data_IF_716776118204
#
_entry.id   IF_716776118204
#
_cell.length_a   1.000
_cell.length_b   1.000
_cell.length_c   1.000
_cell.angle_alpha   90.00
_cell.angle_beta   90.00
_cell.angle_gamma   90.00
#
_symmetry.space_group_name_H-M   'P 1'
#
loop_
_entity.id
_entity.type
_entity.pdbx_description
1 polymer ?
#
# COMPACT_ATOMS: atom_id res chain seq x y z
N UNK A 1 4.35 29.87 14.47
CA UNK A 1 4.31 28.74 15.31
C UNK A 1 5.14 27.26 14.65
N UNK A 2 6.10 27.01 14.61
CA UNK A 2 6.71 25.73 14.24
C UNK A 2 6.63 24.41 14.33
N UNK A 3 6.74 23.51 13.55
CA UNK A 3 6.91 22.29 14.35
C UNK A 3 7.53 21.53 15.65
N UNK A 4 7.96 22.35 16.33
CA UNK A 4 8.70 22.16 17.76
C UNK A 4 7.62 22.68 18.91
N UNK A 5 6.96 23.53 18.21
CA UNK A 5 5.70 23.65 19.91
C UNK A 5 4.43 22.77 19.49
N UNK A 6 4.74 21.63 18.88
CA UNK A 6 3.63 20.73 18.95
C UNK A 6 3.51 19.42 19.83
N UNK A 7 5.10 19.19 19.94
CA UNK A 7 5.97 18.33 20.26
C UNK A 7 6.77 18.07 21.43
N UNK A 8 6.46 18.69 23.04
CA UNK A 8 7.54 18.93 23.87
C UNK A 8 8.53 17.91 24.07
N UNK A 9 9.35 18.43 24.80
CA UNK A 9 10.86 17.95 24.90
C UNK A 9 10.86 16.28 25.60
N UNK A 10 9.69 16.30 25.93
CA UNK A 10 9.60 14.89 27.40
C UNK A 10 9.10 13.72 26.29
N UNK A 11 10.10 13.41 25.75
CA UNK A 11 10.09 11.67 25.39
C UNK A 11 10.19 11.20 26.55
N UNK A 12 9.68 10.02 27.66
CA UNK A 12 9.38 9.26 27.88
C UNK A 12 9.97 8.29 27.54
N UNK A 13 11.55 8.03 27.85
CA UNK A 13 12.85 6.77 27.43
C UNK A 13 11.91 5.31 27.96
N UNK A 14 11.57 4.75 27.51
CA UNK A 14 10.65 3.70 27.78
C UNK A 14 12.11 2.50 28.74
N UNK A 15 11.53 2.90 29.78
CA UNK A 15 12.12 1.84 30.91
C UNK A 15 11.90 0.42 30.82
N UNK A 16 12.59 -0.26 30.15
CA UNK A 16 12.46 -1.82 30.23
C UNK A 16 12.51 -2.06 31.44
N UNK A 17 11.40 -2.76 31.89
CA UNK A 17 10.87 -3.56 32.94
C UNK A 17 11.47 -5.18 32.68
N UNK A 18 11.86 -5.41 33.21
CA UNK A 18 12.91 -6.70 32.81
C UNK A 18 12.02 -7.99 33.03
N UNK A 19 10.87 -8.34 32.66
CA UNK A 19 9.89 -9.25 32.33
C UNK A 19 9.19 -9.08 31.54
N UNK A 20 9.64 -9.29 29.94
CA UNK A 20 8.89 -9.45 28.92
C UNK A 20 9.80 -10.63 28.56
N UNK A 21 10.02 -11.83 29.57
CA UNK A 21 10.50 -13.20 28.65
C UNK A 21 9.42 -13.95 27.55
N UNK A 22 10.17 -13.65 26.33
CA UNK A 22 10.13 -15.02 25.58
C UNK A 22 9.11 -14.31 24.34
N UNK A 23 9.07 -13.51 23.66
CA UNK A 23 8.86 -12.83 22.64
C UNK A 23 10.21 -12.98 21.68
N UNK A 24 10.39 -14.37 20.79
CA UNK A 24 11.50 -14.17 20.18
C UNK A 24 10.95 -13.49 18.64
N UNK A 25 12.42 -12.63 18.47
CA UNK A 25 12.34 -11.37 16.89
C UNK A 25 12.09 -12.66 16.51
N UNK A 26 10.67 -12.27 15.28
CA UNK A 26 10.99 -12.83 14.26
C UNK A 26 12.03 -12.71 13.52
N UNK A 27 12.94 -13.74 13.72
CA UNK A 27 14.23 -13.62 12.29
C UNK A 27 13.35 -13.34 10.92
N UNK A 28 13.92 -12.77 9.87
CA UNK A 28 13.00 -12.49 8.53
C UNK A 28 13.71 -13.70 7.95
N UNK A 29 12.06 -14.62 7.55
CA UNK A 29 12.05 -16.17 6.98
C UNK A 29 13.08 -16.35 5.87
N UNK A 30 13.87 -17.33 6.20
CA UNK A 30 14.91 -17.42 4.88
C UNK A 30 14.11 -18.47 4.12
N UNK A 31 13.10 -18.10 3.24
CA UNK A 31 12.77 -18.77 2.08
C UNK A 31 13.59 -19.24 1.03
N UNK A 32 13.45 -20.19 0.01
CA UNK A 32 13.83 -20.66 -1.26
C UNK A 32 13.23 -19.19 -2.02
N UNK A 33 14.25 -18.38 -2.15
CA UNK A 33 14.20 -17.10 -3.12
C UNK A 33 14.14 -17.31 -4.85
N UNK A 34 13.72 -18.76 -5.29
CA UNK A 34 13.20 -19.07 -6.34
C UNK A 34 11.95 -18.33 -6.81
N UNK A 35 12.49 -17.49 -7.76
CA UNK A 35 11.79 -16.23 -8.48
C UNK A 35 10.46 -17.27 -8.70
N UNK A 36 8.94 -16.37 -8.20
CA UNK A 36 7.91 -17.10 -8.80
C UNK A 36 7.17 -16.52 -9.67
N UNK A 37 8.27 -15.45 -10.43
CA UNK A 37 8.21 -15.08 -12.29
C UNK A 37 9.70 -15.38 -13.14
N UNK A 38 9.43 -15.22 -13.77
CA UNK A 38 10.66 -15.15 -14.64
C UNK A 38 10.85 -14.06 -14.98
N UNK A 39 12.01 -13.56 -14.69
CA UNK A 39 12.83 -11.96 -14.35
C UNK A 39 13.21 -11.73 -15.85
N UNK A 40 12.68 -10.92 -16.51
CA UNK A 40 13.25 -9.68 -17.79
C UNK A 40 14.12 -8.90 -17.42
N UNK A 41 14.33 -8.09 -18.73
CA UNK A 41 14.81 -6.30 -18.33
C UNK A 41 13.56 -6.14 -17.33
N UNK A 42 14.21 -5.06 -16.63
CA UNK A 42 13.59 -4.07 -15.57
C UNK A 42 13.10 -3.11 -16.53
N UNK A 43 11.61 -3.51 -15.93
CA UNK A 43 10.73 -2.10 -16.20
C UNK A 43 10.39 -1.30 -15.52
N UNK A 44 10.26 -0.06 -15.48
CA UNK A 44 9.58 1.39 -14.97
C UNK A 44 7.92 1.80 -15.43
N UNK A 45 7.81 1.81 -14.41
CA UNK A 45 6.08 2.24 -14.29
C UNK A 45 6.22 3.93 -13.50
N UNK A 46 6.16 4.83 -15.20
CA UNK A 46 6.35 6.40 -13.93
C UNK A 46 5.58 7.14 -13.42
N UNK A 47 5.93 7.52 -12.10
CA UNK A 47 4.82 8.00 -11.26
C UNK A 47 3.71 6.87 -10.97
N UNK A 48 3.96 5.32 -10.31
CA UNK A 48 3.21 4.16 -10.30
C UNK A 48 2.87 4.12 -8.70
N UNK A 49 4.31 4.83 -7.84
CA UNK A 49 4.56 4.63 -6.84
C UNK A 49 4.62 6.24 -5.96
N UNK A 50 4.22 6.30 -4.85
CA UNK A 50 4.58 7.43 -3.52
C UNK A 50 6.14 8.33 -3.21
N UNK A 51 6.80 7.12 -3.91
CA UNK A 51 8.34 7.19 -3.61
C UNK A 51 8.68 6.56 -2.28
N UNK A 52 7.45 6.03 -1.55
CA UNK A 52 7.46 5.20 -0.12
C UNK A 52 6.52 4.46 0.08
N UNK A 53 7.09 3.25 0.23
CA UNK A 53 6.14 1.91 0.08
C UNK A 53 4.84 1.84 1.35
N UNK A 54 4.01 1.36 1.04
CA UNK A 54 3.24 1.49 1.83
C UNK A 54 2.24 2.83 2.58
N UNK A 55 2.95 3.86 2.16
CA UNK A 55 2.98 4.86 2.94
C UNK A 55 2.38 6.32 2.09
N UNK A 56 0.73 6.48 2.12
CA UNK A 56 -0.20 7.18 1.68
C UNK A 56 0.64 8.70 1.65
N UNK A 57 0.78 9.70 0.34
CA UNK A 57 0.86 11.05 0.27
C UNK A 57 -0.04 12.04 0.73
N UNK A 58 -0.01 13.47 0.26
CA UNK A 58 -1.29 14.29 0.43
C UNK A 58 -2.26 13.40 -0.54
N UNK A 59 -3.49 13.86 0.71
CA UNK A 59 -4.80 13.26 -0.19
C UNK A 59 -4.90 13.51 -1.74
N UNK A 60 -5.22 14.63 -2.02
CA UNK A 60 -5.16 14.94 -3.77
C UNK A 60 -4.13 14.37 -4.48
N UNK A 61 -2.67 14.44 -3.74
CA UNK A 61 -1.47 14.02 -4.79
C UNK A 61 -1.47 12.20 -4.74
N UNK A 62 -2.32 11.83 -4.22
CA UNK A 62 -2.49 10.05 -3.83
C UNK A 62 -3.37 9.77 -4.88
N UNK A 63 -4.83 10.47 -4.63
CA UNK A 63 -6.29 10.34 -5.76
C UNK A 63 -5.43 10.56 -7.36
N UNK A 64 -4.85 12.08 -7.35
CA UNK A 64 -4.47 12.15 -9.19
C UNK A 64 -3.28 10.99 -9.30
N UNK A 65 -2.32 10.44 -7.89
CA UNK A 65 -1.19 9.59 -8.68
C UNK A 65 -1.61 8.29 -9.31
N UNK A 66 -3.03 7.93 -8.76
CA UNK A 66 -3.53 6.52 -8.90
C UNK A 66 -4.12 7.05 -10.23
N UNK A 67 -5.02 7.67 -9.93
CA UNK A 67 -5.80 7.98 -11.42
C UNK A 67 -5.03 8.18 -12.65
N UNK A 68 -3.85 9.25 -12.67
CA UNK A 68 -3.26 8.97 -14.06
C UNK A 68 -1.92 8.27 -13.93
N UNK A 69 -2.03 6.79 -13.35
CA UNK A 69 -1.35 5.58 -13.41
C UNK A 69 -2.32 4.74 -13.96
N UNK A 70 -3.60 4.72 -13.64
CA UNK A 70 -4.69 4.05 -14.33
C UNK A 70 -5.12 4.22 -15.62
N UNK A 71 -5.10 5.73 -15.89
CA UNK A 71 -5.34 5.67 -17.44
C UNK A 71 -3.67 5.48 -18.84
N UNK A 72 -2.74 5.33 -17.76
CA UNK A 72 -1.83 4.60 -18.73
C UNK A 72 -2.24 2.94 -18.65
N UNK A 73 -2.78 2.24 -17.63
CA UNK A 73 -3.28 0.91 -17.75
C UNK A 73 -3.94 0.79 -18.41
N UNK A 74 -5.71 1.00 -18.36
CA UNK A 74 -7.07 1.15 -18.97
C UNK A 74 -6.98 1.91 -20.01
N UNK A 75 -8.01 1.80 -21.49
CA UNK A 75 -8.44 1.89 -21.63
C UNK A 75 -10.12 1.99 -21.98
N UNK A 76 -10.68 3.30 -21.57
CA UNK A 76 -12.32 2.28 -21.41
C UNK A 76 -12.84 2.74 -22.78
N UNK A 77 -14.21 2.13 -22.81
CA UNK A 77 -14.68 2.18 -23.92
C UNK A 77 -15.57 3.43 -24.50
N UNK A 78 -16.21 3.64 -25.18
CA UNK A 78 -16.92 5.04 -25.53
C UNK A 78 -17.68 5.62 -24.79
N UNK A 79 -18.92 4.34 -24.79
CA UNK A 79 -20.51 3.84 -24.27
C UNK A 79 -20.58 3.71 -22.63
N UNK A 80 -19.23 4.03 -21.82
CA UNK A 80 -18.82 3.68 -20.84
C UNK A 80 -20.49 4.83 -19.61
N UNK A 81 -20.87 3.67 -18.68
CA UNK A 81 -21.27 4.08 -17.67
C UNK A 81 -20.98 3.79 -16.26
N UNK A 82 -19.96 3.42 -16.05
CA UNK A 82 -19.16 3.12 -14.78
C UNK A 82 -17.89 4.36 -13.88
N UNK A 83 -18.27 5.47 -14.90
CA UNK A 83 -17.87 6.70 -14.32
C UNK A 83 -16.44 7.13 -14.82
N UNK A 84 -16.09 6.78 -15.65
CA UNK A 84 -14.47 6.79 -16.14
C UNK A 84 -13.67 6.35 -15.56
N UNK A 85 -12.27 6.77 -15.97
CA UNK A 85 -11.43 6.01 -14.52
C UNK A 85 -11.19 6.27 -13.30
N UNK A 86 -11.80 6.96 -12.87
CA UNK A 86 -12.43 7.50 -11.67
C UNK A 86 -12.88 6.12 -10.49
N UNK A 87 -14.04 5.63 -11.83
CA UNK A 87 -14.95 4.52 -11.11
C UNK A 87 -14.01 3.05 -11.45
N UNK A 88 -13.25 2.81 -12.33
CA UNK A 88 -12.11 1.92 -12.08
C UNK A 88 -11.07 1.62 -11.23
N UNK A 89 -10.77 2.90 -10.13
CA UNK A 89 -9.55 2.66 -9.49
C UNK A 89 -10.37 2.37 -7.77
N UNK A 90 -9.45 1.42 -7.66
CA UNK A 90 -9.50 0.66 -6.22
C UNK A 90 -8.66 2.01 -5.50
N UNK A 91 -8.91 2.74 -4.44
CA UNK A 91 -8.75 3.30 -3.48
C UNK A 91 -8.70 3.08 -2.24
N UNK A 92 -7.75 2.18 -2.17
CA UNK A 92 -7.21 2.02 -0.82
C UNK A 92 -6.29 2.87 0.37
N UNK A 93 -6.79 1.94 1.46
CA UNK A 93 -6.19 3.59 2.96
C UNK A 93 -4.86 2.50 3.24
N UNK A 94 -4.52 1.46 2.66
CA UNK A 94 -2.80 0.60 2.89
C UNK A 94 -2.55 -0.16 1.52
N UNK A 95 -3.29 -0.29 0.55
CA UNK A 95 -2.91 -0.83 -0.72
C UNK A 95 -2.28 0.69 -1.25
N UNK A 96 -0.68 1.03 -1.49
CA UNK A 96 -0.94 2.37 -2.21
C UNK A 96 -0.63 3.00 -3.71
N UNK A 97 -0.87 1.30 -3.94
CA UNK A 97 -0.34 1.46 -5.69
C UNK A 97 -1.11 1.40 -6.74
N UNK A 98 -1.29 1.40 -8.03
CA UNK A 98 -2.74 1.47 -8.58
C UNK A 98 -2.88 0.00 -9.00
N UNK A 99 -4.48 0.26 -8.64
CA UNK A 99 -4.96 -1.36 -8.84
C UNK A 99 -6.79 -0.85 -9.59
N UNK A 100 -6.75 -1.78 -10.38
CA UNK A 100 -8.05 -1.82 -11.39
C UNK A 100 -9.17 -2.63 -11.14
N UNK A 101 -10.49 -1.99 -11.07
CA UNK A 101 -11.90 -2.78 -11.20
C UNK A 101 -11.97 -2.94 -12.38
N UNK A 102 -11.86 -3.87 -13.51
CA UNK A 102 -12.10 -4.04 -14.24
C UNK A 102 -13.51 -3.82 -15.08
N UNK A 103 -13.96 -3.58 -15.76
CA UNK A 103 -15.55 -4.27 -15.82
C UNK A 103 -15.37 -4.62 -17.25
N UNK A 104 -16.43 -5.82 -17.83
CA UNK A 104 -16.44 -5.99 -19.20
C UNK A 104 -16.63 -4.94 -20.28
N UNK A 105 -15.58 -5.29 -21.06
CA UNK A 105 -15.30 -4.46 -22.55
C UNK A 105 -14.13 -3.38 -22.10
N UNK A 106 -13.68 -3.36 -20.64
CA UNK A 106 -12.67 -2.07 -20.68
C UNK A 106 -10.96 -3.77 -21.05
N UNK A 107 -10.47 -1.95 -21.46
CA UNK A 107 -8.84 -2.80 -22.60
C UNK A 107 -7.87 -2.97 -21.30
N UNK A 108 -6.75 -3.44 -20.94
CA UNK A 108 -5.78 -3.44 -20.96
C UNK A 108 -4.81 -3.01 -21.88
N UNK A 109 -4.09 -1.49 -21.69
CA UNK A 109 -3.50 -1.00 -23.19
C UNK A 109 -2.50 -1.70 -23.86
N UNK A 110 -1.04 -1.22 -23.68
CA UNK A 110 -0.03 -2.66 -24.65
C UNK A 110 0.60 -3.16 -23.81
N UNK A 111 1.16 -4.08 -24.59
CA UNK A 111 2.00 -5.31 -24.14
C UNK A 111 3.09 -5.00 -22.94
N UNK A 112 3.36 -3.45 -22.88
CA UNK A 112 4.18 -3.36 -21.45
C UNK A 112 3.44 -2.90 -19.89
N UNK A 113 2.37 -2.36 -20.55
CA UNK A 113 1.58 -2.18 -19.41
C UNK A 113 0.67 -3.72 -19.52
N UNK A 114 0.59 -4.41 -20.04
CA UNK A 114 -0.21 -6.19 -19.86
C UNK A 114 1.07 -6.77 -18.56
N UNK A 115 1.98 -6.43 -18.55
CA UNK A 115 3.28 -6.79 -17.56
C UNK A 115 3.33 -5.60 -16.67
N UNK A 116 2.35 -5.09 -16.14
CA UNK A 116 2.09 -4.70 -14.15
C UNK A 116 1.66 -5.52 -13.49
N UNK A 117 2.48 -5.88 -12.65
CA UNK A 117 2.15 -6.85 -11.86
C UNK A 117 1.42 -7.00 -11.19
N UNK A 118 0.28 -5.74 -10.49
CA UNK A 118 -0.53 -6.02 -9.67
C UNK A 118 -1.69 -6.13 -10.21
N UNK A 119 -1.66 -6.47 -12.10
CA UNK A 119 -2.87 -6.60 -12.89
C UNK A 119 -3.42 -8.94 -12.62
N UNK A 120 -2.17 -9.33 -12.29
CA UNK A 120 -1.86 -10.99 -12.32
C UNK A 120 -2.01 -11.24 -11.19
N UNK A 121 -3.07 -12.27 -10.75
CA UNK A 121 -2.93 -13.31 -9.66
C UNK A 121 -2.53 -14.39 -9.57
N UNK A 122 -2.13 -14.98 -8.31
CA UNK A 122 -1.92 -16.35 -8.05
C UNK A 122 -2.54 -17.74 -8.19
N UNK A 123 -2.52 -18.51 -9.34
CA UNK A 123 -3.07 -19.03 -9.79
C UNK A 123 -3.68 -20.19 -8.75
N UNK A 124 -2.60 -20.13 -7.66
CA UNK A 124 -3.03 -21.28 -6.73
C UNK A 124 -3.50 -20.76 -5.47
N UNK A 125 -4.06 -19.47 -5.32
CA UNK A 125 -3.93 -18.79 -4.27
C UNK A 125 -5.03 -17.64 -4.48
N UNK A 126 -6.50 -18.34 -5.43
CA UNK A 126 -7.63 -17.09 -5.71
C UNK A 126 -7.84 -16.22 -4.71
N UNK A 127 -8.08 -15.28 -4.39
CA UNK A 127 -8.91 -14.41 -3.71
C UNK A 127 -10.60 -14.94 -3.33
N UNK A 128 -10.39 -14.94 -1.95
CA UNK A 128 -11.74 -15.55 -1.23
C UNK A 128 -11.98 -14.35 -0.11
N UNK A 129 -13.38 -14.05 -0.57
CA UNK A 129 -13.97 -12.44 0.21
C UNK A 129 -14.30 -12.80 1.97
N UNK A 130 -14.31 -14.39 2.24
CA UNK A 130 -14.80 -14.66 3.32
C UNK A 130 -13.54 -15.05 4.07
N UNK A 131 -12.43 -14.67 3.49
CA UNK A 131 -11.20 -15.56 4.25
C UNK A 131 -10.11 -14.14 4.45
N UNK A 132 -10.28 -13.22 3.28
CA UNK A 132 -9.42 -12.39 3.51
C UNK A 132 -10.25 -10.60 2.76
N UNK A 133 -10.00 -9.61 3.60
CA UNK A 133 -10.31 -8.30 3.05
C UNK A 133 -9.33 -7.81 1.43
N UNK A 134 -9.91 -7.98 0.52
CA UNK A 134 -9.61 -7.67 -0.88
C UNK A 134 -7.76 -6.59 -0.72
N UNK A 135 -7.50 -5.89 0.38
CA UNK A 135 -6.49 -4.93 1.20
C UNK A 135 -5.12 -5.94 1.70
N UNK A 136 -5.62 -6.59 2.33
CA UNK A 136 -4.75 -7.93 2.65
C UNK A 136 -4.56 -8.61 1.81
N UNK A 137 -5.15 -9.18 0.98
CA UNK A 137 -4.94 -9.72 -0.51
C UNK A 137 -3.75 -9.21 -1.18
N UNK A 138 -4.03 -7.88 -1.58
CA UNK A 138 -2.71 -7.37 -2.62
C UNK A 138 -1.77 -7.21 -1.58
N UNK A 139 -1.99 -6.57 -0.48
CA UNK A 139 -0.44 -6.46 0.40
C UNK A 139 0.12 -7.80 0.62
N UNK A 140 -0.62 -8.98 0.34
CA UNK A 140 0.41 -10.04 0.37
C UNK A 140 0.60 -10.79 -0.88
N UNK A 141 0.24 -10.19 -1.85
CA UNK A 141 1.07 -10.16 -3.09
C UNK A 141 2.15 -8.77 -2.88
N UNK A 142 1.92 -8.00 -3.04
CA UNK A 142 3.19 -6.93 -2.82
C UNK A 142 4.32 -7.71 -1.61
N UNK A 143 4.02 -8.22 -0.41
CA UNK A 143 5.21 -8.53 0.33
C UNK A 143 5.60 -9.61 -0.81
N UNK A 144 5.05 -10.52 -1.38
CA UNK A 144 5.71 -11.59 -2.55
C UNK A 144 6.53 -11.00 -3.36
N UNK A 145 6.27 -10.34 -4.30
CA UNK A 145 6.74 -9.25 -4.94
C UNK A 145 8.14 -8.56 -4.84
N UNK A 146 8.02 -7.87 -3.42
CA UNK A 146 9.17 -7.40 -2.66
C UNK A 146 10.01 -8.65 -2.29
N UNK A 147 9.94 -9.46 -1.78
CA UNK A 147 11.13 -10.33 -1.49
C UNK A 147 11.30 -11.17 -2.09
N UNK A 148 10.79 -11.35 -3.40
CA UNK A 148 11.43 -11.96 -4.24
C UNK A 148 11.94 -11.03 -5.46
N UNK A 149 12.32 -10.07 -4.97
CA UNK A 149 12.68 -8.76 -6.32
C UNK A 149 12.23 -8.67 -7.40
N UNK A 150 10.58 -9.01 -7.44
CA UNK A 150 10.07 -8.85 -8.50
C UNK A 150 9.65 -7.29 -8.87
N UNK A 151 8.86 -6.47 -7.40
CA UNK A 151 8.50 -5.32 -7.75
C UNK A 151 9.38 -4.15 -6.75
N UNK A 152 9.85 -3.11 -6.80
CA UNK A 152 10.42 -1.88 -5.89
C UNK A 152 9.84 -0.74 -6.26
N UNK A 153 9.60 0.06 -5.37
CA UNK A 153 9.30 1.45 -5.41
C UNK A 153 10.61 2.16 -5.12
N UNK A 154 10.57 3.21 -6.29
CA UNK A 154 11.80 4.22 -6.35
C UNK A 154 11.41 5.44 -5.70
N UNK A 155 12.48 5.93 -4.97
CA UNK A 155 12.19 7.36 -4.24
C UNK A 155 12.21 8.26 -5.16
N UNK A 156 12.16 8.90 -6.61
CA UNK A 156 11.31 9.18 -7.69
C UNK A 156 10.11 9.34 -7.92
N UNK A 157 9.55 7.92 -7.05
CA UNK A 157 7.65 7.44 -7.67
C UNK A 157 7.56 6.54 -8.44
N UNK A 158 8.65 6.21 -8.84
CA UNK A 158 8.07 4.88 -10.08
C UNK A 158 8.48 3.76 -9.69
N UNK A 159 7.31 2.31 -10.32
CA UNK A 159 7.28 1.11 -9.26
C UNK A 159 8.08 0.54 -10.79
N UNK A 160 9.27 0.19 -10.33
CA UNK A 160 10.64 -1.05 -11.31
C UNK A 160 10.30 -2.22 -10.72
N UNK A 161 10.09 -3.00 -11.84
CA UNK A 161 9.24 -4.32 -11.92
C UNK A 161 10.30 -5.21 -12.85
N UNK A 162 10.42 -6.37 -12.63
CA UNK A 162 10.47 -7.74 -13.79
C UNK A 162 9.31 -7.79 -14.55
N UNK A 163 7.98 -7.30 -14.24
CA UNK A 163 6.90 -7.62 -15.17
C UNK A 163 6.14 -8.69 -14.63
N UNK A 164 5.03 -9.41 -14.90
CA UNK A 164 4.46 -10.53 -15.08
C UNK A 164 4.02 -10.89 -16.32
N UNK A 165 4.08 -11.97 -16.31
CA UNK A 165 3.85 -12.62 -18.01
C UNK A 165 3.03 -13.95 -18.28
N UNK A 166 1.93 -13.96 -18.37
CA UNK A 166 1.04 -15.15 -18.06
C UNK A 166 0.61 -15.51 -16.55
N UNK A 167 0.23 -16.65 -16.25
CA UNK A 167 0.22 -17.62 -15.46
C UNK A 167 1.21 -17.86 -14.44
N UNK A 168 1.42 -17.89 -12.96
CA UNK A 168 1.88 -18.06 -11.92
C UNK A 168 1.35 -18.43 -10.84
N UNK A 169 2.46 -19.07 -9.73
CA UNK A 169 2.26 -19.66 -8.60
C UNK A 169 3.11 -18.91 -7.76
N UNK A 170 2.40 -19.37 -6.30
CA UNK A 170 3.60 -18.71 -5.18
C UNK A 170 3.54 -19.76 -4.02
N UNK A 171 4.40 -20.52 -3.82
CA UNK A 171 5.02 -21.02 -2.55
C UNK A 171 3.95 -21.30 -1.63
N UNK A 172 3.06 -22.58 -1.07
CA UNK A 172 2.35 -21.98 -0.01
C UNK A 172 3.05 -21.85 1.47
N UNK A 173 4.06 -22.44 1.82
CA UNK A 173 4.38 -21.88 3.06
C UNK A 173 4.97 -20.22 3.00
N UNK A 174 5.32 -19.40 1.75
CA UNK A 174 6.02 -18.58 1.55
C UNK A 174 4.75 -17.27 1.64
N UNK A 175 3.59 -17.63 1.24
CA UNK A 175 2.31 -17.32 0.96
C UNK A 175 1.69 -16.91 2.28
N UNK A 176 1.35 -18.06 2.94
CA UNK A 176 0.73 -18.54 4.45
C UNK A 176 1.31 -17.42 5.23
N UNK A 177 2.96 -16.82 4.94
CA UNK A 177 3.21 -16.15 5.85
C UNK A 177 3.24 -14.94 5.13
N UNK A 178 2.79 -14.42 4.19
CA UNK A 178 2.70 -13.40 3.26
C UNK A 178 1.43 -12.80 4.11
N UNK A 179 0.22 -14.06 4.20
CA UNK A 179 -0.79 -13.41 4.19
C UNK A 179 -1.35 -13.24 6.00
N UNK A 180 -0.40 -13.95 6.94
CA UNK A 180 -0.13 -13.19 8.44
C UNK A 180 0.42 -11.69 8.22
N UNK A 181 1.62 -11.82 7.52
CA UNK A 181 2.24 -10.38 8.15
C UNK A 181 1.32 -9.21 6.81
N UNK A 182 0.52 -9.72 6.10
CA UNK A 182 -0.33 -8.68 5.42
C UNK A 182 -1.50 -8.33 6.66
N UNK A 183 -2.19 -9.30 7.40
CA UNK A 183 -3.22 -9.04 7.88
C UNK A 183 -2.73 -8.65 9.57
N UNK A 184 -1.46 -8.89 9.95
CA UNK A 184 -1.15 -7.92 11.01
C UNK A 184 -0.43 -6.48 10.61
N UNK A 185 -0.27 -6.29 9.95
CA UNK A 185 0.25 -4.50 9.38
C UNK A 185 -1.44 -4.18 8.94
N UNK A 186 -2.13 -4.56 8.49
CA UNK A 186 -3.04 -3.99 7.86
C UNK A 186 -3.82 -3.04 8.57
N UNK A 187 -4.57 -3.22 9.37
CA UNK A 187 -4.89 -2.10 10.79
C UNK A 187 -3.91 -0.98 11.11
N UNK A 188 -2.95 -1.33 11.92
CA UNK A 188 -1.98 -0.03 12.19
C UNK A 188 -1.88 0.52 10.73
N UNK A 189 -1.47 -0.12 9.61
CA UNK A 189 -1.34 1.10 8.25
C UNK A 189 -2.72 1.58 7.79
N UNK A 190 -3.43 1.28 8.10
CA UNK A 190 -4.53 1.99 7.88
C UNK A 190 -4.84 3.28 9.19
N UNK A 191 -4.61 3.08 10.14
CA UNK A 191 -4.56 3.69 11.29
C UNK A 191 -3.93 5.03 11.00
N UNK A 192 -2.33 4.50 10.61
CA UNK A 192 -1.36 5.36 10.54
C UNK A 192 -2.13 6.06 8.88
N UNK A 193 -2.12 5.61 7.83
CA UNK A 193 -2.60 6.42 7.11
C UNK A 193 -3.84 7.36 6.71
N UNK A 194 -4.71 6.81 7.49
CA UNK A 194 -5.39 7.61 7.70
C UNK A 194 -5.03 9.07 8.49
N UNK A 195 -4.38 8.73 9.62
CA UNK A 195 -3.93 9.61 10.90
C UNK A 195 -2.91 11.03 9.70
N UNK A 196 -1.60 10.22 9.05
CA UNK A 196 -1.82 11.07 8.00
C UNK A 196 -2.04 12.04 7.17
N UNK A 197 -3.05 11.57 6.18
CA UNK A 197 -3.99 11.92 5.39
C UNK A 197 -5.12 13.40 6.29
N UNK A 198 -5.51 12.72 7.87
CA UNK A 198 -6.38 13.69 8.53
C UNK A 198 -5.17 14.81 8.88
N UNK A 199 -4.10 14.25 8.87
CA UNK A 199 -2.90 15.16 9.65
C UNK A 199 -2.37 16.13 8.61
N UNK A 200 -1.81 15.73 7.49
CA UNK A 200 -1.84 16.90 5.98
C UNK A 200 -3.35 18.05 6.21
N UNK A 201 -4.16 17.37 6.00
CA UNK A 201 -5.54 17.94 5.43
C UNK A 201 -5.58 19.45 6.55
N UNK A 202 -5.39 19.30 7.64
CA UNK A 202 -5.57 19.78 9.05
C UNK A 202 -4.40 21.01 8.60
N UNK A 203 -3.02 20.23 8.70
CA UNK A 203 -1.94 21.46 8.28
C UNK A 203 -1.71 22.51 6.68
N UNK A 204 -2.62 21.96 5.81
CA UNK A 204 -2.87 22.57 5.03
C UNK A 204 -3.09 23.70 4.64
N UNK A 205 -4.34 23.74 5.48
CA UNK A 205 -5.59 25.15 5.26
C UNK A 205 -5.90 25.23 3.88
N UNK A 206 -5.85 23.98 3.30
CA UNK A 206 -6.66 24.23 1.69
C UNK A 206 -8.22 22.89 2.02
N UNK A 207 -9.10 24.01 1.51
CA UNK A 207 -10.54 23.07 1.33
C UNK A 207 -10.33 21.81 0.46
N UNK A 208 -9.16 22.15 -0.62
CA UNK A 208 -9.02 20.85 -1.67
C UNK A 208 -8.82 19.96 -1.00
N UNK A 209 -7.72 19.63 0.13
CA UNK A 209 -7.08 18.90 1.00
C UNK A 209 -8.50 18.11 1.78
N UNK A 210 -8.81 19.41 2.39
CA UNK A 210 -10.27 18.41 3.28
C UNK A 210 -11.08 17.79 2.72
N UNK A 211 -11.58 18.69 1.62
CA UNK A 211 -12.73 17.76 0.73
C UNK A 211 -12.20 16.44 0.51
N UNK A 212 -11.04 16.57 -0.33
CA UNK A 212 -10.42 15.17 -0.34
C UNK A 212 -10.50 14.13 0.01
N UNK A 213 -9.47 14.58 1.74
CA UNK A 213 -9.95 13.50 2.95
C UNK A 213 -11.54 13.00 3.32
N UNK A 214 -12.07 13.96 3.38
CA UNK A 214 -13.55 13.56 3.49
C UNK A 214 -14.35 12.94 2.65
N UNK A 215 -13.94 12.44 1.23
CA UNK A 215 -14.31 11.96 0.34
C UNK A 215 -13.77 11.24 0.29
N UNK A 216 -12.11 10.42 0.92
CA UNK A 216 -11.62 9.02 1.28
C UNK A 216 -12.20 8.45 2.30
N UNK A 217 -12.03 9.10 3.16
CA UNK A 217 -12.64 8.81 4.77
C UNK A 217 -14.28 8.04 4.74
N UNK A 218 -15.20 8.56 3.53
CA UNK A 218 -16.72 8.16 3.31
C UNK A 218 -16.44 7.10 2.21
N UNK A 219 -15.20 6.88 1.42
CA UNK A 219 -15.37 6.10 0.50
C UNK A 219 -15.18 4.25 1.18
N UNK A 220 -13.98 4.85 2.55
CA UNK A 220 -13.40 3.71 3.40
C UNK A 220 -14.20 3.01 4.35
N UNK A 221 -15.33 3.87 4.86
CA UNK A 221 -16.34 3.63 5.77
C UNK A 221 -15.47 4.28 7.15
N UNK A 222 -14.97 5.38 7.44
CA UNK A 222 -14.08 6.05 8.42
C UNK A 222 -14.72 6.91 9.39
N UNK A 223 -15.75 5.85 10.26
CA UNK A 223 -16.32 6.58 11.27
C UNK A 223 -15.93 7.15 13.00
N UNK A 224 -14.37 7.51 12.70
CA UNK A 224 -13.34 7.51 13.63
C UNK A 224 -13.86 9.00 13.91
N UNK A 225 -14.13 9.90 15.11
CA UNK A 225 -13.76 11.08 15.12
C UNK A 225 -12.02 11.62 14.77
N UNK A 226 -12.22 12.64 14.33
CA UNK A 226 -10.93 13.17 14.22
C UNK A 226 -9.64 13.18 15.27
N UNK A 227 -9.89 13.47 16.52
CA UNK A 227 -9.06 13.09 17.28
C UNK A 227 -8.44 11.78 17.96
N UNK A 228 -9.35 10.74 17.43
CA UNK A 228 -9.34 9.63 17.45
C UNK A 228 -8.02 8.74 16.66
N UNK A 229 -8.66 9.35 15.05
CA UNK A 229 -7.75 8.70 13.72
C UNK A 229 -6.26 9.82 13.98
N UNK A 230 -6.43 10.56 14.82
CA UNK A 230 -4.99 11.03 15.15
C UNK A 230 -4.10 10.05 16.38
N UNK A 231 -4.84 10.03 17.20
CA UNK A 231 -4.01 9.45 18.17
C UNK A 231 -4.35 7.99 17.65
N UNK A 232 -4.53 6.98 17.69
CA UNK A 232 -4.17 5.71 17.01
C UNK A 232 -3.36 5.18 15.82
N UNK A 233 -3.07 6.66 15.35
CA UNK A 233 -2.00 6.86 14.17
C UNK A 233 -0.40 7.04 14.47
N UNK A 234 -0.63 8.00 16.11
CA UNK A 234 0.51 7.94 16.79
C UNK A 234 0.80 6.56 17.60
N UNK A 235 0.04 5.87 17.75
CA UNK A 235 0.38 4.30 17.81
C UNK A 235 0.54 3.12 17.23
N UNK A 236 -0.03 3.19 16.10
CA UNK A 236 0.35 2.62 14.68
C UNK A 236 1.60 2.86 13.99
N UNK A 237 2.59 3.85 14.34
CA UNK A 237 3.50 4.08 13.78
C UNK A 237 4.56 2.99 14.41
N UNK A 238 4.81 2.82 15.51
CA UNK A 238 5.54 1.93 15.93
C UNK A 238 5.45 0.28 15.54
N UNK A 239 4.31 0.32 15.75
CA UNK A 239 3.58 -1.78 14.94
C UNK A 239 4.06 -1.40 13.12
N UNK A 240 3.76 -0.60 12.39
CA UNK A 240 3.91 -0.64 11.22
C UNK A 240 5.63 -0.76 10.91
N UNK A 241 6.10 0.06 12.01
CA UNK A 241 7.94 0.35 11.48
C UNK A 241 8.30 -1.51 11.66
N UNK A 242 7.95 -1.75 12.66
CA UNK A 242 8.61 -3.59 12.94
C UNK A 242 8.45 -4.60 12.26
N UNK A 243 6.83 -4.05 11.45
CA UNK A 243 6.25 -5.07 9.94
C UNK A 243 7.07 -4.64 8.74
N UNK A 244 6.98 -3.40 8.16
CA UNK A 244 7.82 -2.59 7.39
C UNK A 244 9.36 -3.38 6.74
N UNK A 245 9.84 -2.89 8.08
CA UNK A 245 11.36 -3.64 8.09
C UNK A 245 11.93 -4.82 7.81
N UNK A 246 10.92 -5.63 7.71
CA UNK A 246 10.65 -7.29 7.47
C UNK A 246 10.83 -7.48 6.06
N UNK A 247 10.20 -6.46 5.76
CA UNK A 247 9.68 -6.40 3.68
C UNK A 247 10.67 -5.67 2.34
N UNK A 248 10.52 -4.56 3.44
CA UNK A 248 11.27 -3.35 2.28
C UNK A 248 12.58 -2.76 3.18
N UNK A 249 13.60 -3.06 2.39
CA UNK A 249 15.09 -2.19 2.52
C UNK A 249 15.08 -0.74 2.54
N UNK A 250 14.22 0.24 2.18
CA UNK A 250 13.99 1.68 2.30
C UNK A 250 13.59 2.12 3.79
N UNK A 251 14.09 3.19 4.06
CA UNK A 251 13.93 3.46 5.53
C UNK A 251 12.41 3.69 5.83
N UNK A 252 11.98 3.16 7.00
CA UNK A 252 10.67 3.87 7.16
C UNK A 252 10.54 5.18 7.42
N UNK A 253 9.47 5.99 7.23
CA UNK A 253 9.53 7.45 7.49
C UNK A 253 7.87 7.48 7.48
N UNK A 254 7.56 7.28 8.56
CA UNK A 254 5.93 7.91 8.77
C UNK A 254 5.13 8.86 8.73
N UNK A 255 6.04 10.14 8.73
CA UNK A 255 5.53 11.36 9.10
C UNK A 255 6.52 12.19 8.01
N UNK A 256 6.13 13.09 7.15
CA UNK A 256 7.06 14.04 6.81
C UNK A 256 6.25 15.67 6.93
#
# INVERSE_FOLDING_TARGET
>A
MSYKDFFGENRPTPHKTEDEQNITPLSPPTFDTTPVVEKYDVMSFQGFSSGRPLLLERPTKYVNRIINSMKQIIAIPENDQYGGIAGRVYLSPIFTLPMALLHEGDKIGNETVNRYPYLHFPTNHDWNVDEMSLDEYLLAIEYMFVIHDIAQESSEGDLLTYGVDGDYTMDDDAWKTACEWSKEISKPLSDLNCGRLLGFAINSKSEKEVDMVVNLFDLWGEEREPQQILSDAQTAAGDVEDLYDMVFSIPFEPFH
#
